data_IF_551767354153
#
_entry.id   IF_551767354153
#
_cell.length_a   1.000
_cell.length_b   1.000
_cell.length_c   1.000
_cell.angle_alpha   90.00
_cell.angle_beta   90.00
_cell.angle_gamma   90.00
#
_symmetry.space_group_name_H-M   'P 1'
#
loop_
_entity.id
_entity.type
_entity.pdbx_description
1 polymer ?
#
# COMPACT_ATOMS: atom_id res chain seq x y z
N UNK A 1 -5.74 -11.76 11.62
CA UNK A 1 -6.45 -12.12 9.99
C UNK A 1 -5.25 -12.94 10.09
N UNK A 2 -5.63 -14.19 9.58
CA UNK A 2 -4.59 -15.08 9.43
C UNK A 2 -3.72 -15.10 8.20
N UNK A 3 -2.76 -14.82 7.61
CA UNK A 3 -2.36 -14.99 5.62
C UNK A 3 -2.59 -16.18 5.49
N UNK A 4 -3.60 -16.31 4.63
CA UNK A 4 -3.82 -17.57 4.16
C UNK A 4 -3.68 -17.65 2.66
N UNK A 5 -2.91 -18.21 1.36
CA UNK A 5 -3.26 -18.20 0.14
C UNK A 5 -4.31 -19.16 -0.22
N UNK A 6 -4.57 -18.80 -1.63
CA UNK A 6 -6.08 -19.57 -2.46
C UNK A 6 -5.31 -19.18 -3.87
N UNK A 7 -4.77 -20.66 -4.36
CA UNK A 7 -4.33 -21.73 -3.63
C UNK A 7 -3.56 -21.63 -2.47
N UNK A 8 -3.87 -22.59 -1.40
CA UNK A 8 -2.84 -22.79 -0.04
C UNK A 8 -1.53 -22.99 -0.70
N UNK A 9 -0.62 -22.36 0.13
CA UNK A 9 0.93 -23.10 -0.15
C UNK A 9 1.81 -24.24 0.72
N UNK A 10 2.29 -25.07 0.72
CA UNK A 10 2.11 -26.02 1.77
C UNK A 10 4.17 -25.57 1.98
N UNK A 11 4.83 -24.69 1.28
CA UNK A 11 6.38 -24.08 1.22
C UNK A 11 6.46 -22.58 0.78
N UNK A 12 7.31 -22.08 1.19
CA UNK A 12 7.76 -20.68 0.48
C UNK A 12 8.13 -20.96 -0.90
N UNK A 13 8.91 -22.02 -1.16
CA UNK A 13 9.22 -22.45 -2.43
C UNK A 13 8.00 -22.35 -3.75
N UNK A 14 6.99 -22.49 -3.63
CA UNK A 14 6.21 -22.51 -4.02
C UNK A 14 5.45 -20.90 -4.54
N UNK A 15 5.73 -20.02 -3.66
CA UNK A 15 5.77 -18.32 -3.93
C UNK A 15 6.72 -18.28 -4.91
N UNK A 16 6.39 -18.55 -6.25
CA UNK A 16 7.40 -17.77 -7.37
C UNK A 16 7.04 -15.78 -7.30
N UNK A 17 8.53 -15.60 -6.62
CA UNK A 17 8.26 -14.40 -7.04
C UNK A 17 9.16 -13.61 -8.49
N UNK A 18 9.07 -11.97 -8.82
CA UNK A 18 9.62 -11.62 -10.15
C UNK A 18 10.04 -10.21 -9.76
N UNK A 19 10.97 -10.02 -9.78
CA UNK A 19 11.51 -8.48 -9.72
C UNK A 19 10.62 -7.32 -11.38
N UNK A 20 9.78 -6.48 -10.64
CA UNK A 20 9.38 -5.90 -11.27
C UNK A 20 9.86 -4.29 -11.26
N UNK A 21 10.19 -3.83 -12.67
CA UNK A 21 10.32 -2.39 -13.30
C UNK A 21 12.03 -1.93 -12.59
N UNK A 22 12.21 -0.56 -12.85
CA UNK A 22 13.78 -0.47 -12.65
C UNK A 22 14.00 0.86 -11.53
N UNK A 23 15.25 0.10 -10.97
CA UNK A 23 15.55 1.26 -9.83
C UNK A 23 16.30 2.65 -10.29
N UNK A 24 15.53 3.74 -10.11
CA UNK A 24 15.54 5.25 -10.25
C UNK A 24 15.98 5.85 -8.94
N UNK A 25 16.34 7.63 -9.23
CA UNK A 25 16.07 8.34 -7.75
C UNK A 25 14.44 8.33 -6.95
N UNK A 26 13.38 8.08 -7.85
CA UNK A 26 12.48 8.32 -7.75
C UNK A 26 11.14 7.16 -7.20
N UNK A 27 11.92 6.12 -8.25
CA UNK A 27 11.49 4.60 -7.56
C UNK A 27 12.52 3.81 -7.26
N UNK A 28 11.60 2.50 -6.70
CA UNK A 28 12.17 1.10 -6.86
C UNK A 28 11.33 0.10 -7.65
N UNK A 29 12.46 -1.18 -7.87
CA UNK A 29 11.34 -1.89 -8.33
C UNK A 29 10.95 -2.69 -7.35
N UNK A 30 9.59 -3.54 -7.98
CA UNK A 30 8.98 -4.32 -6.83
C UNK A 30 9.24 -5.69 -6.81
N UNK A 31 9.22 -6.41 -5.62
CA UNK A 31 9.06 -8.40 -5.87
C UNK A 31 7.71 -8.30 -6.07
N UNK A 32 7.34 -9.09 -6.82
CA UNK A 32 5.57 -9.19 -6.85
C UNK A 32 5.75 -10.59 -6.88
N UNK A 33 4.18 -11.33 -7.28
CA UNK A 33 4.19 -13.06 -7.54
C UNK A 33 4.27 -12.76 -8.90
N UNK A 34 4.98 -13.88 -9.39
CA UNK A 34 4.53 -14.05 -10.68
C UNK A 34 3.26 -14.78 -11.18
N UNK A 35 3.10 -14.59 -12.15
CA UNK A 35 1.29 -14.37 -12.78
C UNK A 35 1.28 -16.00 -13.08
N UNK A 36 0.14 -16.63 -12.66
CA UNK A 36 -1.19 -16.33 -12.43
C UNK A 36 -0.74 -16.21 -10.32
N UNK A 37 -0.97 -14.54 -10.32
CA UNK A 37 -0.94 -14.62 -8.28
C UNK A 37 -1.95 -15.15 -7.47
N UNK A 38 -1.54 -15.82 -6.63
CA UNK A 38 -2.20 -16.53 -5.50
C UNK A 38 -2.77 -15.27 -4.53
N UNK A 39 -4.18 -15.16 -4.50
CA UNK A 39 -4.94 -14.32 -3.52
C UNK A 39 -4.66 -14.46 -1.98
N UNK A 40 -5.07 -13.77 -1.06
CA UNK A 40 -4.87 -13.61 0.09
C UNK A 40 -6.58 -13.22 0.49
N UNK A 41 -7.97 -14.00 0.26
CA UNK A 41 -8.94 -14.03 0.82
C UNK A 41 -8.98 -13.31 2.08
N UNK A 42 -8.61 -13.72 3.29
CA UNK A 42 -8.69 -12.69 4.34
C UNK A 42 -7.86 -11.73 4.48
N UNK A 43 -7.04 -11.72 4.14
CA UNK A 43 -6.35 -9.80 3.62
C UNK A 43 -7.34 -8.73 2.88
N UNK A 44 -7.47 -9.64 1.99
CA UNK A 44 -8.65 -8.68 0.37
C UNK A 44 -9.98 -8.59 1.40
N UNK A 45 -10.45 -9.25 2.53
CA UNK A 45 -11.71 -8.74 2.96
C UNK A 45 -12.36 -7.52 3.63
N UNK A 46 -11.33 -6.73 3.38
CA UNK A 46 -11.19 -5.26 4.35
C UNK A 46 -10.64 -4.43 3.84
N UNK A 47 -11.42 -3.28 3.74
CA UNK A 47 -10.74 -2.38 3.04
C UNK A 47 -9.00 -1.62 3.89
N UNK A 48 -8.49 -1.14 2.05
CA UNK A 48 -7.15 -0.51 2.82
C UNK A 48 -6.87 0.83 2.39
N UNK A 49 -6.17 1.29 2.85
CA UNK A 49 -5.85 3.01 2.54
C UNK A 49 -4.45 2.82 2.95
N UNK A 50 -3.79 3.35 1.75
CA UNK A 50 -1.80 3.95 1.72
C UNK A 50 -2.16 5.17 1.32
N UNK A 51 -1.39 5.36 2.68
CA UNK A 51 -0.99 7.36 2.57
C UNK A 51 0.57 7.40 2.48
N UNK A 52 0.81 8.39 1.65
CA UNK A 52 2.07 8.35 1.70
C UNK A 52 2.84 10.13 1.40
N UNK A 53 3.13 10.43 2.54
CA UNK A 53 4.04 11.62 2.71
C UNK A 53 5.30 12.04 1.68
N UNK A 54 4.99 13.18 1.20
CA UNK A 54 5.66 13.93 -0.03
C UNK A 54 7.55 13.71 -0.32
N UNK A 55 8.15 13.95 1.16
CA UNK A 55 9.31 13.61 1.44
C UNK A 55 9.66 12.58 2.40
N UNK A 56 8.81 11.77 2.38
CA UNK A 56 8.98 10.02 3.09
C UNK A 56 9.77 9.11 1.93
N UNK A 57 10.83 8.31 2.60
CA UNK A 57 11.68 7.77 1.57
C UNK A 57 10.66 6.34 1.07
N UNK A 58 9.50 6.48 1.69
CA UNK A 58 8.37 5.61 1.39
C UNK A 58 7.66 5.77 -0.47
N UNK A 59 7.90 7.15 -0.60
CA UNK A 59 7.07 7.62 -1.73
C UNK A 59 8.47 6.98 -3.05
N UNK A 60 9.28 6.34 -2.24
CA UNK A 60 10.20 5.47 -3.90
C UNK A 60 9.42 3.99 -4.10
N UNK A 61 8.64 3.62 -2.87
CA UNK A 61 8.04 1.91 -2.87
C UNK A 61 6.54 1.95 -2.42
N UNK A 62 5.84 2.63 -2.16
CA UNK A 62 5.03 2.62 -1.66
C UNK A 62 3.61 1.95 -2.75
N UNK A 63 4.05 2.20 -3.81
CA UNK A 63 3.53 1.74 -5.05
C UNK A 63 3.54 -0.06 -5.13
N UNK A 64 5.10 -0.51 -4.73
CA UNK A 64 5.24 -1.92 -4.62
C UNK A 64 4.08 -2.30 -3.93
N UNK A 65 3.65 -1.96 -2.50
CA UNK A 65 2.70 -2.83 -1.32
C UNK A 65 1.31 -2.46 -2.08
N UNK A 66 0.95 -1.33 -3.08
CA UNK A 66 -0.11 -0.98 -3.35
C UNK A 66 -0.68 -2.11 -4.48
N UNK A 67 0.54 -2.04 -5.06
CA UNK A 67 0.14 -2.99 -6.74
C UNK A 67 0.18 -4.99 -5.91
N UNK A 68 0.77 -5.23 -4.55
CA UNK A 68 1.25 -6.30 -4.45
C UNK A 68 0.29 -6.66 -3.71
N UNK A 69 -0.50 -6.09 -2.93
CA UNK A 69 -2.74 -5.79 -2.42
C UNK A 69 -2.96 -6.11 -3.91
N UNK A 70 -3.23 -5.23 -5.05
CA UNK A 70 -4.39 -5.61 -5.78
C UNK A 70 -3.67 -7.03 -6.78
N UNK A 71 -2.94 -7.63 -6.68
CA UNK A 71 -2.12 -8.60 -6.61
C UNK A 71 -2.72 -10.02 -5.99
N UNK A 72 -2.88 -9.55 -4.68
CA UNK A 72 -3.74 -10.47 -3.92
C UNK A 72 -4.98 -10.44 -3.87
N UNK A 73 -6.07 -9.66 -4.31
CA UNK A 73 -7.16 -9.43 -4.56
C UNK A 73 -7.71 -8.46 -3.52
N UNK A 74 -7.22 -7.59 -2.87
CA UNK A 74 -7.68 -6.27 -2.25
C UNK A 74 -8.10 -5.21 -3.17
N UNK A 75 -8.24 -4.11 -2.55
CA UNK A 75 -8.48 -2.79 -3.44
C UNK A 75 -8.43 -1.49 -2.63
N UNK A 76 -7.18 -1.41 -2.19
CA UNK A 76 -6.50 -0.34 -2.03
C UNK A 76 -6.85 0.60 -2.32
N UNK A 77 -7.29 1.39 -1.61
CA UNK A 77 -6.91 2.92 -1.98
C UNK A 77 -5.72 3.66 -1.59
N UNK A 78 -5.29 4.91 -2.76
CA UNK A 78 -3.90 5.44 -2.45
C UNK A 78 -4.06 6.72 -2.44
N UNK A 79 -3.75 7.62 -1.19
CA UNK A 79 -3.49 8.90 -1.40
C UNK A 79 -1.98 9.31 -1.17
N UNK A 80 -1.79 10.13 -2.14
CA UNK A 80 -0.34 10.81 -2.07
C UNK A 80 -0.36 12.32 -1.72
N UNK A 81 -0.12 12.58 -0.15
CA UNK A 81 -0.55 14.24 0.85
C UNK A 81 0.04 15.42 -0.73
N UNK A 82 1.27 15.15 -1.51
CA UNK A 82 1.40 16.33 -2.31
C UNK A 82 0.58 16.30 -3.20
N UNK A 83 0.35 15.09 -3.66
CA UNK A 83 -1.20 15.43 -4.91
C UNK A 83 -2.39 15.99 -3.97
N UNK A 84 -2.65 16.47 -3.03
CA UNK A 84 -3.56 17.10 -2.43
C UNK A 84 -3.11 18.24 -1.20
N UNK A 85 -2.13 18.95 -1.99
CA UNK A 85 -1.86 20.40 -1.79
C UNK A 85 -1.14 20.14 -0.25
N UNK A 86 -0.80 18.94 0.54
CA UNK A 86 0.24 18.07 2.16
C UNK A 86 1.15 18.26 1.28
N UNK A 87 2.33 19.39 2.09
CA UNK A 87 3.74 19.35 1.20
C UNK A 87 4.74 19.22 2.31
N UNK A 88 5.77 18.55 2.18
CA UNK A 88 6.88 18.45 2.85
C UNK A 88 7.35 17.43 4.17
N UNK A 89 6.23 16.85 4.29
CA UNK A 89 5.77 15.70 4.82
C UNK A 89 6.43 14.16 5.23
N UNK A 90 7.72 13.84 6.12
CA UNK A 90 8.43 12.69 5.54
C UNK A 90 7.16 11.14 6.56
N UNK A 91 8.20 10.28 6.62
CA UNK A 91 7.81 9.51 6.99
C UNK A 91 6.59 9.12 8.25
N UNK A 92 7.08 9.75 9.51
CA UNK A 92 6.78 10.29 11.11
C UNK A 92 5.74 11.48 10.74
N UNK A 93 5.15 11.24 9.50
CA UNK A 93 4.16 12.45 9.41
C UNK A 93 3.10 12.93 10.58
N UNK A 94 2.70 11.91 11.58
CA UNK A 94 2.05 11.94 12.68
C UNK A 94 2.51 12.69 13.60
N UNK A 95 4.16 12.97 13.40
CA UNK A 95 4.68 14.05 14.87
C UNK A 95 4.76 14.92 14.30
N UNK A 96 4.46 15.11 13.28
CA UNK A 96 5.15 16.74 12.48
C UNK A 96 3.84 17.84 12.60
N UNK A 97 4.47 19.23 12.42
CA UNK A 97 3.56 20.46 13.16
C UNK A 97 2.45 20.33 12.23
N UNK A 98 2.06 20.09 11.25
CA UNK A 98 0.41 19.72 10.53
C UNK A 98 -0.04 18.12 10.70
N UNK A 99 0.44 17.66 11.61
CA UNK A 99 -0.19 15.87 11.63
C UNK A 99 -1.85 16.46 11.83
N UNK A 100 -2.78 17.18 12.92
CA UNK A 100 -3.92 17.55 12.37
C UNK A 100 -4.41 17.76 11.21
N UNK A 101 -3.59 18.07 10.29
CA UNK A 101 -4.30 18.19 8.69
C UNK A 101 -4.34 16.78 7.85
N UNK A 102 -3.64 16.40 8.22
CA UNK A 102 -2.96 14.71 7.69
C UNK A 102 -4.10 13.81 8.46
N UNK A 103 -4.43 13.96 9.84
CA UNK A 103 -5.43 12.95 10.14
C UNK A 103 -6.73 13.03 9.98
N UNK A 104 -7.02 14.73 9.49
CA UNK A 104 -8.33 14.81 8.29
C UNK A 104 -7.99 14.10 7.43
N UNK A 105 -7.45 13.68 6.80
CA UNK A 105 -7.29 12.79 5.47
C UNK A 105 -8.01 11.45 5.68
N UNK A 106 -7.17 11.26 6.83
CA UNK A 106 -7.70 9.37 7.46
C UNK A 106 -9.32 9.53 8.28
N UNK A 107 -9.46 10.70 8.55
CA UNK A 107 -10.91 10.48 8.80
C UNK A 107 -11.97 10.77 8.35
N UNK A 108 -12.17 11.58 7.13
CA UNK A 108 -12.44 12.11 6.03
C UNK A 108 -12.92 10.32 4.94
N UNK A 109 -11.50 9.64 4.74
CA UNK A 109 -11.60 8.22 4.32
C UNK A 109 -12.48 7.12 5.32
N UNK A 110 -12.28 7.03 6.59
CA UNK A 110 -12.45 6.49 7.61
C UNK A 110 -14.49 6.55 7.28
N UNK A 111 -15.01 8.13 7.79
CA UNK A 111 -16.37 8.06 7.68
C UNK A 111 -16.46 7.80 6.40
N UNK A 112 -15.89 8.26 4.67
CA UNK A 112 -16.81 7.67 3.71
C UNK A 112 -16.87 6.09 3.65
N UNK A 113 -16.01 5.13 4.39
CA UNK A 113 -16.10 3.54 4.42
C UNK A 113 -17.38 3.20 5.31
N UNK A 114 -17.11 3.94 6.32
CA UNK A 114 -18.41 3.52 7.36
C UNK A 114 -19.85 4.27 7.03
N UNK A 115 -20.33 5.07 5.81
CA UNK A 115 -20.91 5.43 5.25
C UNK A 115 -21.67 4.95 4.07
N UNK A 116 -21.01 3.59 3.26
CA UNK A 116 -20.49 2.53 2.44
C UNK A 116 -21.36 1.53 2.32
#
# INVERSE_FOLDING_TARGET
MPIDYDPPVASAEELEIELVGNDTSALRSCYRQKEPARKLPNIASVPYLMVTAEASFHATYDHCTVNYLKQTGGEPEWIKLGERGIHGNGHFMHLEKNSLEIAEVFNQWIQNKESA
#
